data_IF_766254098090
#
_entry.id   IF_766254098090
#
_cell.length_a   1.000
_cell.length_b   1.000
_cell.length_c   1.000
_cell.angle_alpha   90.00
_cell.angle_beta   90.00
_cell.angle_gamma   90.00
#
_symmetry.space_group_name_H-M   'P 1'
#
loop_
_entity.id
_entity.type
_entity.pdbx_description
1 polymer ?
#
# COMPACT_ATOMS: atom_id res chain seq x y z
N UNK A 1 19.30 37.75 -19.16
CA UNK A 1 19.00 36.62 -20.05
C UNK A 1 18.75 35.71 -18.98
N UNK A 2 17.22 35.21 -19.18
CA UNK A 2 16.60 34.58 -17.84
C UNK A 2 17.01 32.70 -18.19
N UNK A 3 16.16 32.41 -17.25
CA UNK A 3 16.46 30.90 -16.51
C UNK A 3 17.13 30.21 -15.53
N UNK A 4 16.49 30.18 -14.13
CA UNK A 4 15.79 29.25 -14.28
C UNK A 4 15.34 29.07 -12.79
N UNK A 5 14.54 30.09 -12.29
CA UNK A 5 13.22 29.66 -10.82
C UNK A 5 12.56 28.06 -11.51
N UNK A 6 13.64 26.85 -10.68
CA UNK A 6 12.52 25.89 -10.28
C UNK A 6 11.27 26.37 -9.60
N UNK A 7 10.59 25.75 -9.82
CA UNK A 7 9.08 25.74 -9.10
C UNK A 7 9.67 25.19 -7.92
N UNK A 8 9.64 25.47 -7.14
CA UNK A 8 8.98 25.57 -5.17
C UNK A 8 7.56 24.89 -5.51
N UNK A 9 8.33 23.28 -5.02
CA UNK A 9 6.36 22.74 -4.60
C UNK A 9 6.26 23.71 -3.50
N UNK A 10 4.98 24.24 -3.88
CA UNK A 10 4.86 25.03 -3.06
C UNK A 10 4.04 24.21 -2.11
N UNK A 11 4.89 23.65 -0.66
CA UNK A 11 4.00 22.85 0.48
C UNK A 11 2.95 23.38 0.16
N UNK A 12 1.60 23.43 0.22
CA UNK A 12 0.15 23.39 0.23
C UNK A 12 -0.02 23.55 1.84
N UNK A 13 -0.07 24.57 2.79
CA UNK A 13 -0.28 24.68 4.13
C UNK A 13 -1.37 24.45 4.37
N UNK A 14 -1.98 23.11 4.29
CA UNK A 14 -3.21 22.75 4.77
C UNK A 14 -3.61 23.79 6.37
N UNK A 15 -4.96 23.82 6.03
CA UNK A 15 -5.21 24.11 7.22
C UNK A 15 -5.06 23.83 8.21
N UNK A 16 -4.73 24.19 9.72
CA UNK A 16 -4.53 23.51 10.76
C UNK A 16 -5.79 22.53 11.34
N UNK A 17 -7.04 23.41 11.34
CA UNK A 17 -8.00 22.22 11.43
C UNK A 17 -8.71 21.48 10.65
N UNK A 18 -7.98 21.30 9.27
CA UNK A 18 -8.46 20.22 8.18
C UNK A 18 -7.46 19.41 8.88
N UNK A 19 -6.02 19.75 9.10
CA UNK A 19 -5.19 18.36 9.59
C UNK A 19 -5.55 17.52 10.98
N UNK A 20 -6.32 18.83 11.71
CA UNK A 20 -6.51 17.99 12.77
C UNK A 20 -7.67 17.43 12.59
N UNK A 21 -8.51 17.46 11.92
CA UNK A 21 -9.66 16.47 11.12
C UNK A 21 -9.38 14.93 10.84
N UNK A 22 -8.36 15.63 10.14
CA UNK A 22 -7.24 14.39 9.25
C UNK A 22 -6.72 13.36 10.07
N UNK A 23 -6.23 14.03 11.95
CA UNK A 23 -5.41 12.88 12.36
C UNK A 23 -6.20 12.57 13.20
N UNK A 24 -7.54 13.17 13.80
CA UNK A 24 -8.71 12.21 14.40
C UNK A 24 -9.41 11.14 13.81
N UNK A 25 -9.52 11.45 12.47
CA UNK A 25 -10.15 10.35 11.59
C UNK A 25 -9.10 8.92 11.35
N UNK A 26 -7.97 9.46 11.16
CA UNK A 26 -6.83 9.03 11.23
C UNK A 26 -6.22 7.84 12.21
N UNK A 27 -6.69 8.47 13.61
CA UNK A 27 -6.85 7.75 14.70
C UNK A 27 -8.32 6.78 14.80
N UNK A 28 -9.48 7.26 14.72
CA UNK A 28 -10.61 6.60 14.73
C UNK A 28 -10.54 5.00 13.82
N UNK A 29 -9.88 5.58 12.69
CA UNK A 29 -9.83 4.30 11.58
C UNK A 29 -8.54 3.26 12.33
N UNK A 30 -7.58 3.96 13.06
CA UNK A 30 -7.03 2.82 13.92
C UNK A 30 -7.42 2.12 14.38
N UNK A 31 -8.68 2.69 15.89
CA UNK A 31 -8.61 2.07 16.62
C UNK A 31 -10.18 0.96 16.22
N UNK A 32 -10.89 1.39 15.02
CA UNK A 32 -11.64 0.38 14.03
C UNK A 32 -10.93 -0.83 13.42
N UNK A 33 -9.33 -0.30 13.04
CA UNK A 33 -8.80 -1.55 12.73
C UNK A 33 -8.80 -2.68 13.18
N UNK A 34 -7.97 -2.43 14.81
CA UNK A 34 -7.58 -3.21 16.00
C UNK A 34 -8.69 -3.70 16.78
N UNK A 35 -9.82 -3.67 16.30
CA UNK A 35 -10.99 -4.64 17.03
C UNK A 35 -12.06 -4.96 15.11
N UNK A 36 -11.16 -5.15 14.36
CA UNK A 36 -11.32 -5.78 13.37
C UNK A 36 -12.94 -5.44 12.47
N UNK A 37 -12.80 -4.00 12.79
CA UNK A 37 -14.47 -2.97 12.48
C UNK A 37 -13.72 -2.33 10.98
N UNK A 38 -13.19 -3.29 9.87
CA UNK A 38 -13.27 -2.63 8.65
C UNK A 38 -13.66 -1.91 7.84
N UNK A 39 -14.93 -1.93 7.83
CA UNK A 39 -15.60 -1.07 7.03
C UNK A 39 -16.04 0.23 7.88
N UNK A 40 -15.69 0.32 8.85
CA UNK A 40 -15.94 1.36 9.73
C UNK A 40 -14.16 2.68 9.73
N UNK A 41 -13.32 1.54 9.77
CA UNK A 41 -12.29 1.96 9.47
C UNK A 41 -12.25 2.83 7.82
N UNK A 42 -12.40 2.04 6.83
CA UNK A 42 -12.51 2.30 5.68
C UNK A 42 -13.31 3.65 5.31
N UNK A 43 -14.45 3.67 6.28
CA UNK A 43 -15.29 5.31 6.12
C UNK A 43 -14.07 6.33 6.45
N UNK A 44 -13.84 5.99 7.87
CA UNK A 44 -13.07 6.90 7.92
C UNK A 44 -11.79 7.33 7.52
N UNK A 45 -11.07 6.10 7.08
CA UNK A 45 -9.80 6.48 6.02
C UNK A 45 -10.40 7.20 4.62
N UNK A 46 -11.58 7.16 4.12
CA UNK A 46 -11.74 7.51 2.53
C UNK A 46 -12.58 8.94 3.05
N UNK A 47 -12.94 9.57 4.05
CA UNK A 47 -13.20 10.98 4.53
C UNK A 47 -12.05 11.60 5.07
N UNK A 48 -10.94 10.72 5.40
CA UNK A 48 -9.53 11.43 5.38
C UNK A 48 -8.75 11.78 4.38
N UNK A 49 -9.06 11.20 3.19
CA UNK A 49 -8.15 11.05 2.11
C UNK A 49 -8.69 12.08 1.17
N UNK A 50 -10.20 12.40 1.27
CA UNK A 50 -11.52 13.24 0.50
C UNK A 50 -10.90 15.04 1.10
N UNK A 51 -10.37 15.21 2.39
CA UNK A 51 -9.43 16.28 2.59
C UNK A 51 -8.25 16.33 2.18
N UNK A 52 -8.12 15.77 0.40
CA UNK A 52 -7.32 15.60 -0.22
C UNK A 52 -5.91 15.58 0.39
N UNK A 53 -5.54 14.72 1.14
CA UNK A 53 -4.63 14.42 2.55
C UNK A 53 -3.13 13.71 1.60
N UNK A 54 -2.19 13.92 1.79
CA UNK A 54 -1.23 13.57 0.98
C UNK A 54 -0.21 12.10 2.09
N UNK A 55 -0.52 12.39 2.91
CA UNK A 55 -0.11 11.28 3.66
C UNK A 55 -0.65 9.55 2.93
N UNK A 56 0.96 8.96 2.81
CA UNK A 56 0.76 7.83 3.09
C UNK A 56 0.37 6.69 3.89
N UNK A 57 0.88 7.18 5.64
CA UNK A 57 0.03 6.46 6.42
C UNK A 57 -1.80 6.11 5.93
N UNK A 58 -2.38 7.03 5.63
CA UNK A 58 -3.77 6.63 5.41
C UNK A 58 -3.70 5.58 4.19
N UNK A 59 -3.32 5.49 3.05
CA UNK A 59 -3.21 5.05 2.02
C UNK A 59 -3.02 3.43 2.50
N UNK A 60 -1.42 3.24 3.37
CA UNK A 60 -1.25 2.28 3.73
C UNK A 60 -2.50 1.75 5.06
N UNK A 61 -2.97 2.56 5.87
CA UNK A 61 -4.56 1.85 6.65
C UNK A 61 -5.23 1.18 5.67
N UNK A 62 -5.76 2.18 4.73
CA UNK A 62 -6.82 1.64 4.15
C UNK A 62 -6.68 0.64 3.34
N UNK A 63 -5.25 0.48 2.61
CA UNK A 63 -4.64 -1.25 2.11
C UNK A 63 -4.82 -1.92 2.93
N UNK A 64 -4.31 -1.90 3.87
CA UNK A 64 -4.44 -2.70 5.26
C UNK A 64 -6.58 -3.30 5.24
N UNK A 65 -7.07 -2.02 5.73
CA UNK A 65 -8.44 -2.48 6.03
C UNK A 65 -9.33 -3.20 4.85
N UNK A 66 -8.82 -3.17 3.35
CA UNK A 66 -9.53 -2.96 2.04
C UNK A 66 -8.57 -4.73 2.15
N UNK A 67 -7.42 -5.14 2.11
CA UNK A 67 -7.03 -6.68 2.19
C UNK A 67 -7.73 -7.48 3.13
N UNK A 68 -8.60 -6.92 4.21
CA UNK A 68 -9.02 -7.90 5.47
C UNK A 68 -10.53 -8.38 5.15
N UNK A 69 -10.75 -7.27 4.00
CA UNK A 69 -12.02 -7.31 3.24
C UNK A 69 -12.19 -8.01 1.54
N UNK A 70 -10.95 -8.47 1.21
CA UNK A 70 -10.80 -9.09 0.45
C UNK A 70 -11.09 -8.19 -0.59
N UNK A 71 -10.76 -6.93 -1.04
CA UNK A 71 -11.01 -5.87 -1.73
C UNK A 71 -9.57 -5.85 -2.39
N UNK A 72 -8.46 -7.05 -2.92
CA UNK A 72 -6.84 -6.80 -3.32
C UNK A 72 -7.09 -6.01 -4.30
N UNK A 73 -7.58 -6.16 -5.22
CA UNK A 73 -7.62 -4.32 -6.35
C UNK A 73 -7.29 -3.51 -5.86
N UNK A 74 -8.06 -3.17 -5.09
CA UNK A 74 -7.93 -1.43 -4.08
C UNK A 74 -6.84 -1.57 -3.62
N UNK A 75 -6.67 -2.38 -2.55
CA UNK A 75 -5.40 -2.78 -1.55
C UNK A 75 -4.26 -2.76 -2.76
N UNK A 76 -4.08 -2.93 -3.74
CA UNK A 76 -3.14 -3.30 -4.42
C UNK A 76 -2.69 -1.60 -5.01
N UNK A 77 -3.73 -1.15 -5.71
CA UNK A 77 -3.49 0.85 -5.67
C UNK A 77 -3.06 1.47 -4.43
N UNK A 78 -3.71 1.07 -3.39
CA UNK A 78 -3.06 1.92 -2.33
C UNK A 78 -1.66 1.81 -1.96
N UNK A 79 -1.61 0.33 -1.86
CA UNK A 79 -0.01 0.09 -1.99
C UNK A 79 1.05 0.98 -2.90
N UNK A 80 0.31 1.22 -4.43
CA UNK A 80 1.29 1.94 -5.40
C UNK A 80 0.95 3.35 -4.96
N UNK A 81 -0.22 3.64 -4.32
CA UNK A 81 0.21 4.95 -4.11
C UNK A 81 1.04 5.52 -2.53
N UNK A 82 0.98 4.47 -1.29
CA UNK A 82 1.83 4.53 -0.51
C UNK A 82 3.80 4.69 -0.95
N UNK A 83 3.57 4.26 -2.51
CA UNK A 83 5.32 3.97 -3.00
C UNK A 83 5.80 5.26 -3.64
N UNK A 84 4.65 5.79 -4.13
CA UNK A 84 4.48 7.37 -4.92
C UNK A 84 4.94 8.17 -3.86
N UNK A 85 4.43 7.75 -2.42
CA UNK A 85 4.21 9.14 -1.49
C UNK A 85 5.63 8.74 -0.72
N UNK A 86 6.06 7.90 -0.50
CA UNK A 86 7.34 7.09 0.36
C UNK A 86 8.01 6.06 -0.57
N UNK A 87 8.77 6.33 -1.29
CA UNK A 87 9.14 5.62 -2.35
C UNK A 87 10.24 4.68 -1.20
N UNK A 88 10.86 4.98 -0.40
CA UNK A 88 12.08 4.55 0.94
C UNK A 88 11.77 3.37 2.25
N UNK A 89 9.95 3.09 2.05
CA UNK A 89 10.07 2.21 3.04
C UNK A 89 9.14 1.41 1.63
N UNK A 90 9.75 -0.25 2.60
CA UNK A 90 8.96 -1.27 2.43
C UNK A 90 7.43 -1.99 2.40
N UNK A 91 6.72 -0.94 3.07
CA UNK A 91 5.02 -1.18 3.26
C UNK A 91 4.66 -0.92 2.17
N UNK A 92 4.87 0.02 1.09
CA UNK A 92 4.14 -0.31 -0.30
C UNK A 92 4.36 -1.49 -1.03
N UNK A 93 5.30 -2.08 -1.09
CA UNK A 93 6.74 -2.87 -1.28
C UNK A 93 5.75 -4.03 -0.93
N UNK A 94 5.17 -4.72 0.27
CA UNK A 94 5.04 -6.12 0.72
C UNK A 94 3.09 -5.64 0.79
N UNK A 95 2.67 -4.81 1.24
CA UNK A 95 1.32 -4.57 0.91
C UNK A 95 0.48 -4.43 -0.78
N UNK A 96 1.54 -4.65 -2.06
CA UNK A 96 1.37 -4.74 -2.98
C UNK A 96 1.70 -6.14 -3.62
N UNK A 97 2.89 -6.52 -2.90
CA UNK A 97 2.91 -8.32 -3.07
C UNK A 97 1.87 -9.16 -2.47
N UNK A 98 1.51 -8.62 -1.24
CA UNK A 98 0.61 -9.29 -0.55
C UNK A 98 -0.78 -9.37 -1.30
N UNK A 99 -1.14 -8.16 -1.67
CA UNK A 99 -2.55 -7.58 -2.58
C UNK A 99 -2.09 -8.73 -4.18
N UNK A 100 -1.41 -8.74 -5.03
CA UNK A 100 -1.16 -9.39 -5.48
C UNK A 100 -1.34 -11.25 -5.70
N UNK A 101 -0.73 -11.68 -4.39
CA UNK A 101 -0.44 -12.50 -4.58
C UNK A 101 -1.72 -13.29 -4.31
N UNK A 102 -2.63 -12.66 -3.77
CA UNK A 102 -4.26 -13.28 -3.19
C UNK A 102 -4.98 -13.13 -4.69
N UNK A 103 -4.63 -12.35 -5.06
CA UNK A 103 -5.08 -12.10 -7.01
C UNK A 103 -4.46 -13.12 -7.65
N UNK A 104 -4.08 -13.68 -7.29
CA UNK A 104 -3.28 -14.91 -7.67
C UNK A 104 -2.29 -14.57 -9.13
N UNK A 105 -1.56 -13.09 -9.54
CA UNK A 105 -0.82 -12.64 -9.75
C UNK A 105 0.28 -12.56 -8.95
N UNK A 106 0.91 -14.24 -9.18
CA UNK A 106 2.30 -14.84 -8.56
C UNK A 106 3.56 -14.21 -9.00
N UNK A 107 3.30 -13.86 -10.52
CA UNK A 107 5.20 -12.88 -10.74
C UNK A 107 4.98 -11.90 -10.59
N UNK A 108 3.59 -10.81 -10.48
CA UNK A 108 3.71 -9.38 -10.12
C UNK A 108 3.79 -9.22 -9.06
N UNK A 109 3.19 -10.62 -7.70
CA UNK A 109 3.64 -10.60 -6.41
C UNK A 109 5.12 -10.86 -5.83
N UNK A 110 5.64 -11.72 -6.62
CA UNK A 110 7.33 -11.70 -6.32
C UNK A 110 8.02 -11.15 -7.09
N UNK A 111 7.82 -10.18 -8.11
CA UNK A 111 8.09 -9.33 -8.32
C UNK A 111 8.29 -7.45 -7.21
N UNK A 112 7.11 -7.85 -6.26
CA UNK A 112 7.38 -6.38 -5.99
C UNK A 112 7.54 -6.55 -4.37
N UNK A 113 7.81 -8.08 -3.85
CA UNK A 113 8.23 -7.92 -2.47
C UNK A 113 10.25 -8.25 -2.94
N UNK A 114 10.41 -8.84 -4.37
CA UNK A 114 11.50 -8.40 -4.54
C UNK A 114 12.51 -7.11 -4.56
N UNK A 115 11.56 -5.77 -5.19
CA UNK A 115 11.77 -4.82 -5.19
C UNK A 115 12.13 -4.15 -3.58
N UNK A 116 10.91 -4.89 -2.78
CA UNK A 116 10.93 -4.21 -1.38
C UNK A 116 12.34 -4.86 -0.80
N UNK A 117 12.55 -5.86 -0.91
CA UNK A 117 13.97 -6.62 -0.59
C UNK A 117 15.32 -5.81 -1.08
N UNK A 118 15.13 -4.96 -2.29
CA UNK A 118 16.44 -3.85 -2.60
C UNK A 118 16.33 -3.15 -1.31
N UNK A 119 15.05 -2.44 -0.91
CA UNK A 119 15.18 -1.75 0.28
C UNK A 119 15.38 -1.97 1.79
N UNK A 120 15.27 -3.26 2.42
CA UNK A 120 15.76 -4.08 3.14
C UNK A 120 15.92 -5.68 2.71
N UNK A 121 17.24 -6.26 2.51
CA UNK A 121 17.55 -7.40 2.14
C UNK A 121 17.44 -8.38 3.08
N UNK A 122 17.54 -8.09 4.09
CA UNK A 122 17.19 -9.11 5.71
C UNK A 122 15.89 -9.45 6.10
N UNK A 123 14.73 -8.64 5.39
CA UNK A 123 13.39 -8.49 6.04
C UNK A 123 12.98 -10.16 5.68
N UNK A 124 12.79 -10.95 6.98
CA UNK A 124 12.13 -11.81 6.64
C UNK A 124 10.70 -12.12 6.12
N UNK A 125 10.20 -11.51 6.08
CA UNK A 125 8.30 -11.46 5.77
C UNK A 125 8.44 -11.40 4.25
N UNK A 126 9.40 -10.31 3.59
CA UNK A 126 9.19 -10.09 2.23
C UNK A 126 9.78 -11.01 1.33
N UNK A 127 10.92 -12.06 1.96
CA UNK A 127 12.05 -12.60 1.76
C UNK A 127 10.74 -13.88 1.78
N UNK A 128 10.35 -14.48 2.95
CA UNK A 128 8.68 -15.31 2.51
C UNK A 128 7.97 -15.35 1.10
N UNK A 129 7.27 -14.35 1.80
CA UNK A 129 6.27 -13.57 0.20
C UNK A 129 6.86 -13.86 -1.06
N UNK A 130 8.30 -13.27 -1.52
CA UNK A 130 9.35 -13.81 -2.82
C UNK A 130 9.17 -15.54 -3.14
N UNK A 131 9.29 -15.91 -1.85
CA UNK A 131 9.24 -17.51 -2.47
C UNK A 131 8.17 -18.36 -2.48
N UNK A 132 7.05 -17.82 -1.55
CA UNK A 132 5.71 -18.37 -1.50
C UNK A 132 5.05 -18.05 -2.92
N UNK A 133 5.31 -16.89 -3.86
CA UNK A 133 4.91 -16.26 -4.98
C UNK A 133 5.89 -17.42 -6.14
N UNK A 134 6.91 -17.53 -5.85
CA UNK A 134 8.06 -18.12 -6.71
C UNK A 134 7.76 -19.71 -6.97
N UNK A 135 7.37 -19.90 -5.73
CA UNK A 135 6.99 -21.66 -5.73
C UNK A 135 5.29 -21.79 -6.47
N UNK A 136 4.48 -20.98 -6.22
CA UNK A 136 3.17 -21.22 -7.15
C UNK A 136 3.37 -20.48 -8.51
N UNK A 137 4.30 -19.98 -9.34
CA UNK A 137 4.47 -19.26 -10.52
C UNK A 137 5.26 -20.78 -11.01
N UNK A 138 6.09 -21.17 -10.63
CA UNK A 138 6.18 -22.49 -10.80
C UNK A 138 4.99 -23.90 -10.85
N UNK A 139 4.59 -23.70 -9.95
CA UNK A 139 3.90 -24.93 -10.07
C UNK A 139 2.12 -24.65 -11.21
N UNK A 140 1.76 -23.56 -11.56
CA UNK A 140 1.39 -22.89 -12.43
C UNK A 140 1.42 -23.54 -13.98
N UNK A 141 2.69 -23.14 -14.26
CA UNK A 141 3.52 -23.84 -15.60
C UNK A 141 3.39 -25.10 -15.70
N UNK A 142 3.34 -25.80 -14.95
CA UNK A 142 3.59 -27.71 -14.87
C UNK A 142 2.10 -27.80 -15.17
N UNK A 143 0.98 -27.21 -14.65
CA UNK A 143 -0.31 -27.83 -14.79
C UNK A 143 -0.69 -27.59 -15.90
N UNK A 144 -0.37 -26.54 -16.88
CA UNK A 144 -0.85 -26.17 -18.41
C UNK A 144 0.18 -27.55 -19.54
N UNK A 145 1.24 -27.73 -18.56
CA UNK A 145 1.97 -28.50 -19.66
C UNK A 145 1.78 -30.27 -19.87
N UNK A 146 0.48 -30.42 -19.01
CA UNK A 146 0.14 -31.62 -18.57
C UNK A 146 -1.25 -32.36 -18.65
N UNK A 147 -1.83 -31.24 -19.76
CA UNK A 147 -3.33 -30.73 -19.81
C UNK A 147 -3.00 -31.46 -21.44
#
# INVERSE_FOLDING_TARGET
MDKTDAPEKKKTRTDPRIEAKINALRRKAKDHLSIKEFNEALQCLDLAIDLHSTSYKLYRMRSIALTCLHEYDRAAADADRVMELAPHIMDGYYHKGFALFHLKDYAAAAHAFQEGLKLNPTDKTLRQGFWDAIALVSQSRTGDAAS
#
